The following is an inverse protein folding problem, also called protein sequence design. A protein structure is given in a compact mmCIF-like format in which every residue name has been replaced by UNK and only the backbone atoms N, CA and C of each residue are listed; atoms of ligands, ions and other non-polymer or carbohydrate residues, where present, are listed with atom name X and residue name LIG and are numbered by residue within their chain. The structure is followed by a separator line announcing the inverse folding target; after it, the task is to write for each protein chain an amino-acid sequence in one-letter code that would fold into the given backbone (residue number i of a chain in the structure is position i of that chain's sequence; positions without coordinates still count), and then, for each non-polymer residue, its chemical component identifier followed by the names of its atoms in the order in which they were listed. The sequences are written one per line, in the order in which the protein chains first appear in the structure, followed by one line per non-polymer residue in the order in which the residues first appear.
data_IF_780271066327
#
_entry.id   IF_780271066327
#
_cell.length_a   1.000
_cell.length_b   1.000
_cell.length_c   1.000
_cell.angle_alpha   90.00
_cell.angle_beta   90.00
_cell.angle_gamma   90.00
#
_symmetry.space_group_name_H-M   'P 1'
#
loop_
_entity.id
_entity.type
_entity.pdbx_description
1 polymer ?
#
# COMPACT_ATOMS: atom_id res chain seq x y z
N UNK A 1 41.11 -21.87 -28.03
CA UNK A 1 39.90 -21.32 -27.82
C UNK A 1 39.22 -20.71 -26.28
N UNK A 2 39.40 -19.97 -25.93
CA UNK A 2 38.17 -19.88 -24.11
C UNK A 2 37.36 -19.15 -24.42
N UNK A 3 36.31 -19.64 -24.58
CA UNK A 3 34.81 -18.69 -24.46
C UNK A 3 34.75 -18.41 -22.84
N UNK A 4 35.07 -16.94 -23.17
CA UNK A 4 34.71 -16.11 -21.61
C UNK A 4 33.54 -16.56 -21.70
N UNK A 5 32.79 -17.09 -20.24
CA UNK A 5 31.82 -16.51 -19.99
C UNK A 5 31.12 -15.16 -19.17
N UNK A 6 30.51 -14.56 -19.77
CA UNK A 6 29.77 -13.20 -19.05
C UNK A 6 29.06 -13.84 -18.33
N UNK A 7 29.19 -13.68 -16.98
CA UNK A 7 28.94 -13.59 -15.89
C UNK A 7 27.58 -13.00 -16.17
N UNK A 8 26.47 -13.33 -16.45
CA UNK A 8 25.16 -12.36 -16.50
C UNK A 8 25.12 -12.06 -15.34
N UNK A 9 25.52 -10.85 -14.64
CA UNK A 9 24.53 -10.24 -13.66
C UNK A 9 23.10 -10.68 -13.55
N UNK A 10 22.78 -11.09 -12.27
CA UNK A 10 21.39 -11.29 -12.02
C UNK A 10 20.88 -9.31 -12.18
N UNK A 11 20.44 -9.19 -13.01
CA UNK A 11 19.28 -8.09 -13.38
C UNK A 11 18.17 -8.69 -12.38
N UNK A 12 18.63 -8.64 -11.07
CA UNK A 12 17.63 -9.15 -9.88
C UNK A 12 16.29 -8.27 -10.00
N UNK A 13 15.34 -8.61 -10.45
CA UNK A 13 14.46 -7.36 -10.06
C UNK A 13 14.40 -7.00 -8.57
N UNK A 14 14.45 -6.04 -8.44
CA UNK A 14 14.97 -5.17 -7.34
C UNK A 14 13.46 -5.06 -6.53
N UNK A 15 13.48 -5.70 -5.10
CA UNK A 15 11.75 -5.46 -4.44
C UNK A 15 12.01 -4.14 -4.20
N UNK A 16 10.71 -3.93 -3.80
CA UNK A 16 10.20 -2.53 -3.48
C UNK A 16 10.80 -1.75 -2.80
N UNK A 17 11.18 -2.70 -1.88
CA UNK A 17 12.39 -2.22 -0.04
C UNK A 17 13.27 -1.63 -1.35
N UNK A 18 14.19 -2.37 -2.00
CA UNK A 18 15.57 -2.34 -2.39
C UNK A 18 15.34 -0.69 -3.40
N UNK A 19 14.18 -0.66 -4.28
CA UNK A 19 13.90 0.43 -5.00
C UNK A 19 13.76 1.59 -4.09
N UNK A 20 13.20 2.10 -2.91
CA UNK A 20 12.76 3.16 -2.40
C UNK A 20 14.61 3.21 -1.35
N UNK A 21 15.10 2.41 -1.45
CA UNK A 21 16.14 2.43 -0.47
C UNK A 21 17.20 3.52 -1.59
N UNK A 22 17.53 2.63 -2.73
CA UNK A 22 18.13 3.17 -3.45
C UNK A 22 17.66 4.39 -3.88
N UNK A 23 16.63 5.13 -4.25
CA UNK A 23 16.17 6.50 -4.31
C UNK A 23 16.26 7.02 -3.17
N UNK A 24 16.06 6.94 -1.95
CA UNK A 24 16.20 7.47 -0.71
C UNK A 24 16.95 6.75 0.44
N UNK A 25 18.09 6.84 0.16
CA UNK A 25 19.39 6.12 0.30
C UNK A 25 19.46 6.21 2.04
N UNK A 26 19.12 7.63 2.61
CA UNK A 26 19.35 8.34 3.88
C UNK A 26 17.58 8.62 4.65
N UNK A 27 16.74 7.79 4.14
CA UNK A 27 15.58 7.79 4.48
C UNK A 27 14.99 6.17 4.66
N UNK A 28 15.05 5.48 6.53
CA UNK A 28 14.72 4.06 6.36
C UNK A 28 13.33 4.48 6.15
N UNK A 29 12.48 3.60 5.46
CA UNK A 29 10.84 2.55 5.28
C UNK A 29 10.92 2.12 7.01
N UNK A 30 10.07 3.38 7.73
CA UNK A 30 9.47 3.06 8.73
C UNK A 30 7.92 2.53 9.02
N UNK A 31 7.15 2.87 7.93
CA UNK A 31 5.90 2.06 7.96
C UNK A 31 5.94 1.69 6.23
N UNK A 32 4.97 0.70 6.27
CA UNK A 32 4.16 0.45 5.21
C UNK A 32 2.62 -0.04 5.53
N UNK A 33 1.88 1.02 5.02
CA UNK A 33 0.24 0.71 5.10
C UNK A 33 -0.34 -0.31 3.62
N UNK A 34 -1.30 -1.08 4.49
CA UNK A 34 -1.96 -1.96 3.59
C UNK A 34 -3.20 -1.46 3.32
N UNK A 35 -3.43 -1.27 2.35
CA UNK A 35 -5.18 -0.72 2.03
C UNK A 35 -6.44 -1.85 2.25
N UNK A 36 -5.93 -3.15 1.62
CA UNK A 36 -7.13 -4.28 1.95
C UNK A 36 -6.33 -5.26 1.74
N UNK A 37 -6.71 -6.99 2.11
CA UNK A 37 -5.89 -8.04 1.83
C UNK A 37 -5.82 -8.85 0.38
N UNK A 38 -6.42 -8.25 -1.12
CA UNK A 38 -5.86 -8.72 -2.07
C UNK A 38 -4.97 -8.73 -2.07
N UNK A 39 -4.27 -9.63 -3.02
CA UNK A 39 -2.73 -10.45 -3.51
C UNK A 39 -2.08 -9.18 -4.23
N UNK A 40 -2.50 -8.72 -4.84
CA UNK A 40 -1.87 -7.46 -5.17
C UNK A 40 -1.09 -6.15 -4.50
N UNK A 41 -2.20 -5.98 -3.40
CA UNK A 41 -2.01 -5.10 -2.23
C UNK A 41 -0.98 -5.55 -1.38
N UNK A 42 -1.23 -6.69 -1.11
CA UNK A 42 -0.46 -7.73 0.14
C UNK A 42 0.79 -8.45 -0.18
N UNK A 43 1.15 -8.69 -1.60
CA UNK A 43 2.17 -9.26 -2.01
C UNK A 43 3.35 -8.94 -1.90
N UNK A 44 3.91 -7.71 -1.67
CA UNK A 44 4.80 -7.08 -1.48
C UNK A 44 5.30 -6.86 0.27
N UNK A 45 4.25 -7.21 1.23
CA UNK A 45 4.38 -6.95 3.02
C UNK A 45 5.52 -7.82 3.39
N UNK A 46 5.31 -8.91 2.72
CA UNK A 46 6.79 -9.84 3.64
C UNK A 46 8.41 -8.98 2.84
N UNK A 47 8.27 -8.42 2.02
CA UNK A 47 9.52 -8.15 1.22
C UNK A 47 9.99 -6.62 2.24
N UNK A 48 9.01 -5.73 2.35
CA UNK A 48 9.00 -5.02 2.69
C UNK A 48 9.31 -4.61 4.37
N UNK A 49 8.32 -5.71 5.24
CA UNK A 49 8.83 -6.20 6.51
C UNK A 49 10.22 -6.65 6.95
N UNK A 50 10.92 -7.68 5.96
CA UNK A 50 12.17 -7.76 5.98
C UNK A 50 13.02 -6.60 6.33
N UNK A 51 12.56 -5.49 5.85
CA UNK A 51 13.71 -4.15 5.86
C UNK A 51 13.60 -3.49 7.16
N UNK A 52 12.41 -3.68 8.22
CA UNK A 52 12.41 -3.41 9.60
C UNK A 52 11.40 -2.84 9.64
N UNK A 53 10.38 -2.22 7.98
CA UNK A 53 9.22 -1.79 7.99
C UNK A 53 8.13 -2.23 9.22
N UNK A 54 7.47 -0.99 10.31
CA UNK A 54 6.05 -1.70 10.10
C UNK A 54 5.12 -1.82 9.83
N UNK A 55 4.09 -2.46 9.84
CA UNK A 55 3.34 -2.97 8.85
C UNK A 55 1.96 -3.06 9.68
N UNK A 56 1.33 -1.51 8.85
CA UNK A 56 -0.30 -0.65 9.83
C UNK A 56 -1.22 -1.49 8.77
N UNK A 57 -2.19 -2.33 9.56
CA UNK A 57 -2.97 -2.69 9.10
C UNK A 57 -4.67 -2.08 10.21
N UNK A 58 -5.73 -2.34 9.05
CA UNK A 58 -6.80 -2.29 9.92
C UNK A 58 -7.26 -2.90 10.48
N UNK A 59 -7.69 -3.24 11.91
CA UNK A 59 -8.28 -3.88 12.89
C UNK A 59 -8.43 -5.27 12.26
N UNK A 60 -9.47 -5.26 11.19
CA UNK A 60 -10.28 -6.19 10.56
C UNK A 60 -10.20 -6.97 10.23
N UNK A 61 -8.62 -7.11 9.12
CA UNK A 61 -7.82 -7.53 8.07
C UNK A 61 -6.70 -8.25 8.90
N UNK A 62 -6.63 -7.94 10.44
CA UNK A 62 -5.23 -8.77 11.32
C UNK A 62 -5.20 -9.69 10.95
N UNK A 63 -6.35 -10.66 10.96
CA UNK A 63 -5.70 -12.19 10.15
C UNK A 63 -5.41 -12.62 9.10
N UNK A 64 -5.82 -12.14 8.02
CA UNK A 64 -5.41 -12.12 6.73
C UNK A 64 -4.03 -11.79 6.87
N UNK A 65 -3.54 -10.75 7.24
CA UNK A 65 -2.20 -10.13 7.48
C UNK A 65 -1.02 -10.92 8.12
N UNK A 66 -1.64 -11.26 9.58
CA UNK A 66 -0.88 -12.35 10.10
C UNK A 66 -0.26 -13.77 9.59
N UNK A 67 -1.54 -14.28 8.83
CA UNK A 67 -1.24 -15.24 7.78
C UNK A 67 -0.22 -15.17 6.69
N UNK A 68 -0.26 -13.93 5.64
CA UNK A 68 0.79 -13.70 4.80
C UNK A 68 2.25 -13.54 5.70
N UNK A 69 1.90 -12.86 6.99
CA UNK A 69 2.98 -12.81 7.63
C UNK A 69 4.32 -13.80 8.58
N UNK A 70 3.01 -14.44 8.70
CA UNK A 70 4.13 -15.90 9.75
C UNK A 70 4.06 -17.21 8.87
N UNK A 71 3.25 -17.23 7.72
CA UNK A 71 2.90 -18.41 6.78
C UNK A 71 4.97 -18.39 6.82
N UNK A 72 5.14 -19.68 6.68
CA UNK A 72 6.49 -20.53 6.97
C UNK A 72 6.63 -20.61 4.91
N UNK A 73 7.73 -19.96 4.54
CA UNK A 73 8.46 -19.77 2.98
C UNK A 73 9.88 -20.47 3.55
N UNK A 74 9.81 -21.37 2.66
CA UNK A 74 10.83 -22.32 3.15
C UNK A 74 11.76 -22.92 1.95
N UNK A 75 11.14 -22.65 0.24
CA UNK A 75 11.12 -22.94 -0.94
C UNK A 75 11.69 -22.30 -2.30
N UNK A 76 12.64 -21.23 -2.32
CA UNK A 76 13.60 -21.30 -1.18
C UNK A 76 12.92 -20.34 -0.09
N UNK A 77 13.57 -19.56 0.73
CA UNK A 77 13.41 -18.75 1.80
C UNK A 77 13.22 -17.24 1.37
N UNK A 78 12.41 -16.73 1.51
CA UNK A 78 12.70 -15.21 1.12
C UNK A 78 12.84 -14.49 2.11
N UNK A 79 13.26 -13.28 2.16
CA UNK A 79 14.16 -12.41 3.09
C UNK A 79 13.60 -11.83 4.21
N UNK A 80 12.25 -12.19 4.80
CA UNK A 80 11.90 -12.12 5.93
C UNK A 80 12.26 -13.66 6.88
N UNK A 81 11.62 -14.30 5.85
CA UNK A 81 12.40 -15.98 6.92
C UNK A 81 13.66 -16.15 7.01
N UNK A 82 14.62 -15.29 6.28
CA UNK A 82 15.94 -15.55 6.02
C UNK A 82 16.69 -14.97 7.83
N UNK A 83 15.79 -13.29 7.15
CA UNK A 83 16.36 -12.50 8.70
C UNK A 83 15.61 -12.47 9.70
N UNK A 84 14.25 -13.81 10.11
CA UNK A 84 13.99 -14.24 11.19
C UNK A 84 14.68 -15.48 11.59
N UNK A 85 15.29 -16.62 11.00
CA UNK A 85 16.28 -17.59 10.94
C UNK A 85 17.67 -17.25 11.34
N UNK A 86 18.07 -16.24 11.32
CA UNK A 86 19.57 -15.72 11.50
C UNK A 86 19.79 -16.06 12.53
N UNK A 87 21.32 -16.04 13.00
CA UNK A 87 21.87 -16.26 14.54
C UNK A 87 23.23 -15.29 14.90
N UNK A 88 22.40 -13.99 14.98
CA UNK A 88 21.79 -13.60 15.93
C UNK A 88 20.90 -13.14 15.03
N UNK A 89 18.88 -13.36 15.42
CA UNK A 89 17.96 -12.91 14.71
C UNK A 89 17.80 -11.58 14.26
N UNK A 90 17.69 -11.23 12.95
CA UNK A 90 17.92 -9.66 12.62
C UNK A 90 16.43 -9.05 13.22
N UNK A 91 16.24 -7.95 13.23
CA UNK A 91 15.44 -7.06 13.40
C UNK A 91 14.55 -6.87 12.11
N UNK A 92 13.30 -7.62 12.05
CA UNK A 92 12.12 -7.13 11.14
C UNK A 92 11.02 -6.20 11.16
N UNK A 93 10.24 -6.12 10.69
CA UNK A 93 9.04 -5.18 10.55
C UNK A 93 7.85 -6.28 11.17
N UNK A 94 7.06 -5.80 12.50
CA UNK A 94 5.82 -6.54 12.78
C UNK A 94 4.35 -5.80 12.24
N UNK A 95 3.56 -6.41 12.37
CA UNK A 95 2.24 -5.73 12.03
C UNK A 95 2.01 -4.58 13.76
N UNK A 96 1.18 -3.59 13.14
CA UNK A 96 1.03 -2.52 14.10
C UNK A 96 -1.00 -2.44 13.45
N UNK A 97 -2.18 -2.94 14.32
CA UNK A 97 -2.93 -2.61 13.89
C UNK A 97 -3.64 -1.11 14.47
N UNK A 98 -4.40 -0.68 13.20
CA UNK A 98 -5.65 0.60 13.83
C UNK A 98 -6.99 0.40 13.77
N UNK A 99 -7.39 1.26 14.30
CA UNK A 99 -9.26 1.21 13.99
C UNK A 99 -9.71 2.37 13.45
N UNK A 100 -10.35 2.52 12.24
CA UNK A 100 -10.68 3.66 11.92
C UNK A 100 -9.96 4.31 11.09
N UNK A 101 -9.25 5.15 11.70
CA UNK A 101 -7.82 6.10 11.60
C UNK A 101 -7.08 5.92 12.03
N UNK A 102 -5.85 6.26 11.53
CA UNK A 102 -4.43 6.49 12.05
C UNK A 102 -3.79 7.80 11.54
N UNK A 103 -2.97 8.50 12.44
CA UNK A 103 -2.55 9.58 12.07
C UNK A 103 -0.88 9.37 12.02
N UNK A 104 -0.29 10.11 10.75
CA UNK A 104 1.29 9.65 11.17
C UNK A 104 2.17 11.25 10.86
N UNK A 105 2.79 12.02 11.55
CA UNK A 105 3.41 12.77 11.59
C UNK A 105 4.71 12.82 11.62
N UNK A 106 5.62 13.45 10.81
CA UNK A 106 7.04 13.31 10.44
C UNK A 106 7.34 14.33 9.61
N UNK A 107 8.20 15.18 10.12
CA UNK A 107 8.81 16.39 9.31
C UNK A 107 8.16 17.28 8.74
N UNK A 108 7.07 17.67 9.45
CA UNK A 108 5.75 18.49 9.48
C UNK A 108 4.81 18.17 7.95
N UNK A 109 5.06 16.81 7.89
CA UNK A 109 4.14 16.29 7.10
C UNK A 109 2.87 15.30 8.03
N UNK A 110 2.18 15.50 7.53
CA UNK A 110 1.07 14.55 7.75
C UNK A 110 0.10 12.93 6.83
N UNK A 111 -0.07 11.97 7.41
CA UNK A 111 -0.16 10.97 6.54
C UNK A 111 -1.21 10.93 7.49
N UNK A 112 -2.40 10.66 7.11
CA UNK A 112 -3.88 10.00 7.40
C UNK A 112 -4.33 8.63 6.59
N UNK A 113 -5.07 7.92 7.42
CA UNK A 113 -5.42 6.58 6.86
C UNK A 113 -6.49 6.49 7.26
N UNK A 114 -7.88 6.60 6.56
CA UNK A 114 -9.14 6.19 6.99
C UNK A 114 -9.71 5.13 6.20
N UNK A 115 -10.29 4.26 6.97
CA UNK A 115 -10.74 2.62 6.65
C UNK A 115 -11.91 3.26 6.44
N UNK A 116 -12.73 2.89 4.95
CA UNK A 116 -13.82 3.31 4.09
C UNK A 116 -14.59 1.97 4.84
N UNK A 117 -15.85 2.23 5.08
CA UNK A 117 -17.05 0.81 5.76
C UNK A 117 -18.35 1.17 4.97
N UNK A 118 -19.15 -0.31 4.53
CA UNK A 118 -20.49 -0.22 4.06
C UNK A 118 -20.01 -0.82 2.99
N UNK A 119 -19.10 -1.54 2.03
CA UNK A 119 -18.95 -1.32 0.72
C UNK A 119 -18.68 -2.91 0.43
N UNK A 120 -19.45 -3.62 -0.64
CA UNK A 120 -18.89 -4.81 -1.62
C UNK A 120 -17.33 -5.34 -1.38
N UNK A 121 -16.75 -4.51 -2.14
CA UNK A 121 -15.61 -5.06 -2.89
C UNK A 121 -14.63 -5.33 -1.57
N UNK A 122 -14.43 -4.69 0.07
CA UNK A 122 -14.08 -5.21 0.94
C UNK A 122 -14.22 -4.51 2.26
N UNK A 123 -14.69 -5.03 3.39
CA UNK A 123 -14.59 -4.05 4.69
C UNK A 123 -13.66 -4.07 5.74
N UNK A 124 -12.94 -2.80 5.78
CA UNK A 124 -12.69 -1.85 5.10
C UNK A 124 -12.07 -1.82 4.10
N UNK A 125 -11.77 -0.99 3.43
CA UNK A 125 -11.40 -0.72 2.45
C UNK A 125 -10.34 0.82 2.49
N UNK A 126 -9.31 0.60 3.45
CA UNK A 126 -7.92 1.81 3.55
C UNK A 126 -7.36 2.75 2.77
N UNK A 127 -7.75 3.90 2.85
CA UNK A 127 -7.25 5.23 1.72
C UNK A 127 -6.82 6.16 2.53
N UNK A 128 -5.10 6.90 1.75
CA UNK A 128 -4.42 7.20 2.75
C UNK A 128 -4.05 8.79 2.23
N UNK A 129 -4.60 9.68 3.12
CA UNK A 129 -4.43 11.35 2.63
C UNK A 129 -3.63 11.81 2.85
N UNK A 130 -2.67 13.23 2.01
CA UNK A 130 -1.60 13.89 2.19
C UNK A 130 -2.18 15.37 2.96
N UNK A 131 -3.17 16.04 3.68
CA UNK A 131 -3.53 17.33 3.67
C UNK A 131 -2.72 18.44 3.24
N UNK A 132 -1.98 18.34 3.27
CA UNK A 132 -0.65 19.48 2.92
C UNK A 132 -0.70 19.53 1.28
N UNK A 133 -0.59 18.29 0.79
CA UNK A 133 -0.57 17.87 -0.67
C UNK A 133 -2.32 18.11 -1.38
N UNK A 134 -3.06 18.12 -0.75
CA UNK A 134 -4.14 17.36 -1.09
C UNK A 134 -4.45 16.05 -1.94
N UNK A 135 -3.36 15.28 -1.32
CA UNK A 135 -3.73 14.53 -2.63
C UNK A 135 -4.18 12.88 -1.62
N UNK A 136 -5.37 12.23 -2.32
CA UNK A 136 -5.74 11.02 -1.84
C UNK A 136 -5.50 10.08 -2.60
N UNK A 137 -4.47 9.05 -1.87
CA UNK A 137 -4.16 7.38 -2.88
C UNK A 137 -5.69 6.15 -2.19
N UNK A 138 -6.07 5.89 -3.19
CA UNK A 138 -7.08 4.62 -3.14
C UNK A 138 -6.65 3.72 -4.07
N UNK A 139 -6.95 3.08 -3.53
CA UNK A 139 -6.38 1.37 -4.60
C UNK A 139 -7.66 1.28 -5.20
N UNK A 140 -8.59 0.50 -5.22
CA UNK A 140 -9.58 -0.46 -6.10
C UNK A 140 -10.90 0.28 -6.38
N UNK A 141 -11.51 1.85 -5.71
CA UNK A 141 -12.42 2.37 -5.59
C UNK A 141 -12.97 3.12 -7.18
N UNK A 142 -12.06 3.79 -7.89
CA UNK A 142 -11.48 4.58 -8.82
C UNK A 142 -9.91 4.37 -9.72
N UNK A 143 -10.01 4.19 -11.20
CA UNK A 143 -8.66 3.95 -11.84
C UNK A 143 -8.83 5.66 -12.72
N UNK A 144 -8.29 6.34 -12.15
CA UNK A 144 -7.41 7.63 -12.75
C UNK A 144 -6.87 7.63 -13.92
N UNK A 145 -7.51 8.21 -15.36
CA UNK A 145 -6.95 7.96 -16.53
C UNK A 145 -7.65 7.37 -17.27
N UNK A 146 -8.69 6.41 -16.62
CA UNK A 146 -9.33 5.20 -17.43
C UNK A 146 -10.54 5.65 -17.79
N UNK A 147 -11.05 6.92 -17.31
CA UNK A 147 -12.56 7.26 -17.50
C UNK A 147 -13.13 6.21 -16.94
N UNK A 148 -13.38 5.04 -16.02
CA UNK A 148 -13.98 4.16 -16.04
C UNK A 148 -14.77 4.31 -14.16
N UNK A 149 -15.94 4.70 -14.23
CA UNK A 149 -17.13 5.14 -12.85
C UNK A 149 -17.62 4.02 -12.64
N UNK A 150 -19.00 4.26 -12.01
CA UNK A 150 -19.65 3.29 -11.30
C UNK A 150 -19.67 3.26 -9.79
N UNK A 151 -20.44 2.00 -9.06
CA UNK A 151 -20.76 2.15 -7.79
C UNK A 151 -19.57 2.59 -6.85
N UNK A 152 -18.35 2.00 -7.22
CA UNK A 152 -17.33 1.94 -6.35
C UNK A 152 -17.10 3.87 -6.02
N UNK A 153 -16.69 4.03 -7.41
CA UNK A 153 -16.18 5.67 -7.67
C UNK A 153 -17.63 6.55 -6.28
N UNK A 154 -18.41 6.24 -6.92
CA UNK A 154 -19.59 7.19 -6.17
C UNK A 154 -19.70 6.46 -4.59
N UNK A 155 -19.45 5.68 -3.76
CA UNK A 155 -18.83 4.99 -2.89
C UNK A 155 -17.55 6.33 -2.20
N UNK A 156 -16.76 5.96 -3.47
CA UNK A 156 -15.33 6.80 -2.70
C UNK A 156 -16.03 8.39 -2.64
N UNK A 157 -16.49 8.92 -3.55
CA UNK A 157 -16.93 10.39 -3.67
C UNK A 157 -17.68 10.63 -2.50
N UNK A 158 -18.76 10.03 -2.13
CA UNK A 158 -19.67 10.22 -0.82
C UNK A 158 -18.31 10.19 0.84
N UNK A 159 -17.74 9.00 0.30
CA UNK A 159 -16.72 8.69 1.70
C UNK A 159 -15.86 10.22 1.77
N UNK A 160 -15.20 10.85 0.59
CA UNK A 160 -14.56 12.00 0.59
C UNK A 160 -15.45 12.80 1.43
N UNK A 161 -16.37 13.13 0.68
CA UNK A 161 -17.48 14.55 1.88
C UNK A 161 -17.71 13.80 2.86
N UNK A 162 -17.98 12.64 3.46
CA UNK A 162 -18.72 12.54 4.89
C UNK A 162 -17.18 12.97 5.58
N UNK A 163 -15.71 12.61 5.33
CA UNK A 163 -14.58 12.94 5.79
C UNK A 163 -14.26 14.23 5.73
N UNK A 164 -15.13 15.06 4.99
CA UNK A 164 -14.72 16.73 4.29
C UNK A 164 -13.19 16.73 4.15
N UNK A 165 -12.31 15.87 3.46
CA UNK A 165 -11.67 15.45 3.09
C UNK A 165 -11.16 16.79 2.05
N UNK A 166 -9.98 17.94 1.50
CA UNK A 166 -9.67 18.77 0.27
C UNK A 166 -9.12 18.12 -0.58
N UNK A 167 -9.59 17.30 -1.52
CA UNK A 167 -8.46 16.47 -2.53
C UNK A 167 -8.73 17.02 -3.58
N UNK A 168 -7.52 17.34 -4.58
CA UNK A 168 -7.20 17.99 -5.53
C UNK A 168 -6.53 16.73 -6.53
N UNK A 169 -5.71 16.18 -6.33
CA UNK A 169 -5.12 14.83 -7.02
C UNK A 169 -5.63 13.52 -6.28
N UNK A 170 -5.94 12.23 -6.91
CA UNK A 170 -6.18 11.09 -7.13
C UNK A 170 -4.90 10.08 -7.19
N UNK A 171 -4.68 9.24 -6.25
CA UNK A 171 -3.71 8.44 -7.05
C UNK A 171 -4.00 6.85 -6.76
N UNK A 172 -4.42 6.51 -7.69
CA UNK A 172 -4.72 4.81 -8.19
C UNK A 172 -3.93 3.62 -7.38
N UNK A 173 -3.87 3.12 -6.91
CA UNK A 173 -3.81 1.35 -7.04
C UNK A 173 -3.55 0.94 -8.08
N UNK A 174 -4.49 0.74 -9.16
CA UNK A 174 -4.71 0.68 -10.47
C UNK A 174 -4.81 1.81 -10.82
N UNK A 175 -4.78 2.05 -12.10
CA UNK A 175 -4.97 3.16 -13.25
C UNK A 175 -3.49 3.85 -13.27
N UNK A 176 -4.17 5.55 -12.96
CA UNK A 176 -2.97 6.45 -12.41
C UNK A 176 -3.03 7.88 -11.82
N UNK A 177 -2.02 8.47 -12.06
CA UNK A 177 -2.84 9.82 -11.19
C UNK A 177 -3.28 10.88 -12.45
N UNK A 178 -4.63 11.39 -11.60
CA UNK A 178 -5.33 11.74 -12.13
C UNK A 178 -6.18 12.81 -10.93
N UNK A 179 -6.46 14.38 -11.95
CA UNK A 179 -7.47 15.33 -10.67
C UNK A 179 -8.84 14.58 -10.60
N UNK A 180 -8.94 15.32 -9.38
CA UNK A 180 -10.40 14.80 -7.89
C UNK A 180 -11.39 15.16 -9.28
N UNK A 181 -11.30 16.30 -9.94
CA UNK A 181 -12.46 16.07 -10.69
C UNK A 181 -12.90 14.93 -11.91
N UNK A 182 -11.70 13.85 -11.84
CA UNK A 182 -12.47 12.76 -12.62
C UNK A 182 -12.82 11.54 -11.78
N UNK A 183 -12.66 11.72 -10.72
CA UNK A 183 -13.91 11.11 -9.70
C UNK A 183 -15.22 11.44 -9.55
N UNK A 184 -15.33 12.83 -9.61
CA UNK A 184 -16.46 13.60 -9.71
C UNK A 184 -17.66 13.35 -10.67
N UNK A 185 -16.60 13.15 -11.94
CA UNK A 185 -17.53 12.81 -13.22
C UNK A 185 -17.31 11.48 -13.53
N UNK A 186 -17.10 10.65 -12.73
CA UNK A 186 -16.36 9.26 -13.02
C UNK A 186 -18.12 8.89 -11.89
N UNK A 187 -18.20 9.17 -10.78
CA UNK A 187 -19.00 8.92 -9.54
C UNK A 187 -20.95 9.37 -10.37
N UNK A 188 -20.60 10.21 -11.45
CA UNK A 188 -21.99 11.34 -11.88
C UNK A 188 -22.64 9.70 -12.91
N UNK A 189 -21.50 8.71 -13.22
CA UNK A 189 -22.06 7.95 -14.48
C UNK A 189 -23.10 6.55 -13.77
N UNK A 190 -22.70 6.94 -12.49
CA UNK A 190 -23.02 5.50 -11.53
C UNK A 190 -24.74 5.59 -11.73
N UNK A 191 -25.70 4.17 -12.47
CA UNK A 191 -26.46 3.81 -12.83
C UNK A 191 -27.11 3.66 -11.66
N UNK A 192 -28.62 4.28 -11.14
CA UNK A 192 -29.24 4.17 -9.89
C UNK A 192 -29.69 2.42 -10.02
#
# INVERSE_FOLDING_TARGET
MSRSSKRRTPRSKATLARAIESQFPDKPIRYAAVTHPHYDHTGGVRGIAAHGATILVEKRHEADLKEILDAPHTNPPDELARRRSAQPPQTVGAIETFDGKKVITEGGQTLELHALSGWAHVEPIVVAYVPTARVLFQSDMFFPGTGAGGPDAAFLLESVRKLNLRVDTNVGGHGGIGPFAELVKAAGTALP
#
